data_IF_892298725779
#
_entry.id   IF_892298725779
#
_cell.length_a   1.000
_cell.length_b   1.000
_cell.length_c   1.000
_cell.angle_alpha   90.00
_cell.angle_beta   90.00
_cell.angle_gamma   90.00
#
_symmetry.space_group_name_H-M   'P 1'
#
loop_
_entity.id
_entity.type
_entity.pdbx_description
1 polymer ?
#
# COMPACT_ATOMS: atom_id res chain seq x y z
N UNK A 1 -8.54 -18.96 3.84
CA UNK A 1 -9.24 -17.32 3.84
C UNK A 1 -8.97 -17.14 2.69
N UNK A 2 -9.42 -16.20 1.94
CA UNK A 2 -9.49 -15.41 0.39
C UNK A 2 -9.33 -14.04 0.83
N UNK A 3 -8.34 -13.11 0.13
CA UNK A 3 -8.15 -12.05 0.37
C UNK A 3 -8.21 -11.25 -0.66
N UNK A 4 -8.52 -11.42 -2.00
CA UNK A 4 -9.13 -11.19 -2.92
C UNK A 4 -10.10 -10.42 -2.78
N UNK A 5 -10.48 -8.98 -3.61
CA UNK A 5 -11.16 -8.07 -3.02
C UNK A 5 -11.43 -7.52 -1.68
N UNK A 6 -10.29 -7.82 -0.94
CA UNK A 6 -10.02 -6.83 0.49
C UNK A 6 -9.09 -5.82 0.67
N UNK A 7 -8.92 -4.88 1.14
CA UNK A 7 -8.45 -3.79 1.80
C UNK A 7 -7.23 -3.94 2.59
N UNK A 8 -5.84 -3.72 2.10
CA UNK A 8 -4.40 -3.41 3.63
C UNK A 8 -4.49 -2.37 3.97
N UNK A 9 -3.95 -1.99 4.98
CA UNK A 9 -3.59 -1.38 6.10
C UNK A 9 -2.60 -1.39 6.17
N UNK A 10 -1.15 -0.27 6.39
CA UNK A 10 0.20 -0.37 7.07
C UNK A 10 0.16 0.31 8.04
N UNK A 11 0.76 -0.15 8.90
CA UNK A 11 0.84 1.55 10.22
C UNK A 11 1.76 2.31 10.18
N UNK A 12 3.24 2.12 8.83
CA UNK A 12 4.20 2.50 8.68
C UNK A 12 4.03 2.73 7.32
N UNK A 13 4.90 3.42 6.63
CA UNK A 13 5.20 3.78 5.16
C UNK A 13 5.65 2.59 4.43
N UNK A 14 5.79 2.72 2.94
CA UNK A 14 5.99 1.75 1.89
C UNK A 14 7.60 1.77 1.87
N UNK A 15 8.69 1.11 1.88
CA UNK A 15 9.93 2.33 1.77
C UNK A 15 10.11 1.88 0.11
N UNK A 16 9.47 0.34 -0.63
CA UNK A 16 9.52 0.41 -1.92
C UNK A 16 8.06 -0.68 -2.27
N UNK A 17 7.86 -0.16 -3.86
CA UNK A 17 6.79 -0.74 -4.82
C UNK A 17 6.20 -2.18 -4.40
N UNK A 18 7.65 -3.32 -4.01
CA UNK A 18 7.49 -4.53 -3.85
C UNK A 18 6.14 -5.00 -2.92
N UNK A 19 6.06 -4.67 -1.94
CA UNK A 19 4.70 -4.37 -0.50
C UNK A 19 3.65 -3.76 -2.16
N UNK A 20 3.26 -3.09 -2.55
CA UNK A 20 2.37 -3.00 -3.31
C UNK A 20 2.27 -3.95 -4.32
N UNK A 21 3.34 -4.42 -5.73
CA UNK A 21 3.08 -5.65 -5.75
C UNK A 21 2.52 -6.92 -5.38
N UNK A 22 3.46 -7.43 -4.34
CA UNK A 22 2.78 -8.16 -3.61
C UNK A 22 1.21 -8.16 -2.86
N UNK A 23 0.75 -7.16 -2.94
CA UNK A 23 -0.92 -6.87 -2.55
C UNK A 23 -1.77 -7.10 -3.70
N UNK A 24 -1.07 -6.34 -5.13
CA UNK A 24 -1.74 -6.71 -5.89
C UNK A 24 -2.01 -8.39 -6.66
N UNK A 25 -0.87 -8.86 -6.89
CA UNK A 25 -0.60 -10.03 -6.65
C UNK A 25 -1.81 -11.13 -5.96
N UNK A 26 -2.06 -10.79 -4.40
CA UNK A 26 -2.92 -11.28 -3.52
C UNK A 26 -4.33 -10.49 -3.96
N UNK A 27 -4.33 -10.04 -4.72
CA UNK A 27 -5.79 -9.27 -5.51
C UNK A 27 -6.33 -8.23 -4.53
N UNK A 28 -5.90 -7.75 -3.63
CA UNK A 28 -6.15 -6.11 -2.80
C UNK A 28 -6.81 -5.24 -3.72
N UNK A 29 -7.97 -4.52 -3.21
CA UNK A 29 -8.30 -3.69 -4.77
C UNK A 29 -7.45 -2.02 -3.96
N UNK A 30 -7.20 -1.89 -2.52
CA UNK A 30 -7.16 -0.93 -1.74
C UNK A 30 -6.09 -1.03 -0.92
N UNK A 31 -5.02 -0.02 -0.46
CA UNK A 31 -4.55 0.17 0.63
C UNK A 31 -4.24 1.49 0.87
N UNK A 32 -4.16 1.48 2.39
CA UNK A 32 -3.90 2.44 3.36
C UNK A 32 -2.95 3.17 3.96
N UNK A 33 -1.80 3.77 3.68
CA UNK A 33 -0.71 3.91 4.98
C UNK A 33 -0.40 5.38 5.09
N UNK A 34 0.74 5.96 5.93
CA UNK A 34 0.94 7.23 6.08
C UNK A 34 1.42 7.90 5.00
N UNK A 35 2.43 7.62 4.13
CA UNK A 35 3.18 8.29 3.27
C UNK A 35 4.41 8.83 3.69
N UNK A 36 5.48 9.39 3.40
CA UNK A 36 6.34 9.82 3.47
C UNK A 36 7.79 9.05 3.52
N UNK A 37 7.66 8.18 2.23
CA UNK A 37 9.20 7.71 1.68
C UNK A 37 9.60 8.68 0.41
N UNK A 38 11.23 8.34 0.31
CA UNK A 38 11.53 9.31 -0.23
C UNK A 38 11.31 8.56 -1.62
N UNK A 39 10.77 7.56 -2.30
CA UNK A 39 10.44 6.18 -3.08
C UNK A 39 8.59 6.74 -3.30
N UNK A 40 7.90 7.10 -2.37
CA UNK A 40 6.23 7.12 -2.77
C UNK A 40 5.70 7.27 -4.18
N UNK A 41 6.80 8.32 -5.22
CA UNK A 41 6.01 7.99 -6.41
C UNK A 41 5.80 6.86 -7.20
N UNK A 42 7.36 5.83 -6.42
CA UNK A 42 7.33 4.43 -7.33
C UNK A 42 6.20 3.55 -6.91
N UNK A 43 5.51 3.76 -5.58
CA UNK A 43 4.54 3.33 -4.32
C UNK A 43 3.33 3.42 -5.11
N UNK A 44 3.60 4.95 -5.94
CA UNK A 44 1.93 4.91 -6.40
C UNK A 44 1.73 4.35 -7.75
N UNK A 45 2.63 4.49 -8.54
CA UNK A 45 3.16 4.03 -9.71
C UNK A 45 2.59 2.49 -9.42
N UNK A 46 3.19 1.79 -8.81
CA UNK A 46 2.72 0.57 -8.73
C UNK A 46 0.93 0.29 -8.43
N UNK A 47 0.55 0.83 -7.43
CA UNK A 47 -0.69 0.89 -7.10
C UNK A 47 -1.84 1.38 -8.47
N UNK A 48 -1.26 2.10 -9.09
CA UNK A 48 -2.23 2.46 -10.44
C UNK A 48 -1.90 1.64 -11.64
N UNK A 49 -0.52 0.59 -11.57
CA UNK A 49 -0.34 -0.21 -12.39
C UNK A 49 -1.47 -1.18 -12.31
N UNK A 50 -1.27 -1.63 -11.13
CA UNK A 50 -2.69 -2.47 -10.54
C UNK A 50 -3.95 -1.74 -10.48
N UNK A 51 -4.15 -0.75 -10.86
CA UNK A 51 -5.23 -0.14 -10.70
C UNK A 51 -6.08 -0.11 -9.17
N UNK A 52 -5.28 -0.20 -8.07
CA UNK A 52 -5.77 -0.46 -6.72
C UNK A 52 -5.70 1.46 -6.54
N UNK A 53 -6.45 1.46 -5.35
CA UNK A 53 -6.87 3.02 -4.84
C UNK A 53 -5.61 2.86 -3.81
N UNK A 54 -5.17 3.72 -3.45
CA UNK A 54 -4.24 4.09 -2.16
C UNK A 54 -4.65 5.47 -1.84
N UNK A 55 -4.53 5.46 -0.24
CA UNK A 55 -4.75 6.43 0.62
C UNK A 55 -3.53 6.56 1.48
N UNK A 56 -3.02 8.47 1.49
CA UNK A 56 -2.52 8.25 2.46
C UNK A 56 -2.63 9.09 4.13
N UNK A 57 -2.23 8.48 4.74
CA UNK A 57 -3.35 9.45 6.24
C UNK A 57 -2.28 10.54 6.61
N UNK A 58 -1.13 10.62 6.57
CA UNK A 58 -0.19 11.28 7.15
C UNK A 58 0.28 10.82 8.72
N UNK A 59 -0.46 9.58 9.36
CA UNK A 59 0.34 9.56 10.62
C UNK A 59 0.55 7.98 10.92
N UNK A 60 1.89 7.87 11.33
CA UNK A 60 2.10 6.54 11.43
C UNK A 60 1.84 5.80 13.05
N UNK A 61 1.69 4.99 12.82
CA UNK A 61 0.99 4.02 13.99
C UNK A 61 1.89 2.90 14.39
N UNK A 62 2.99 3.33 14.49
CA UNK A 62 4.10 2.27 15.23
C UNK A 62 4.19 2.16 16.53
N UNK A 63 3.92 0.61 16.96
CA UNK A 63 4.29 -0.11 18.22
C UNK A 63 4.91 -1.17 18.16
N UNK A 64 6.01 -1.18 19.29
CA UNK A 64 6.82 -2.03 19.37
C UNK A 64 6.43 -2.92 20.52
#
# INVERSE_FOLDING_TARGET
LEVKGSVMASDAFFPFRDGIDAAAEAGITAVIQPGGSMRDEEVIAAADEAGMAMVFTGMRHFRH
#
